data_IF_028283443761
#
_entry.id   IF_028283443761
#
_cell.length_a   1.000
_cell.length_b   1.000
_cell.length_c   1.000
_cell.angle_alpha   90.00
_cell.angle_beta   90.00
_cell.angle_gamma   90.00
#
_symmetry.space_group_name_H-M   'P 1'
#
loop_
_entity.id
_entity.type
_entity.pdbx_description
1 polymer ?
#
# COMPACT_ATOMS: atom_id res chain seq x y z
N UNK A 1 -5.75 3.93 -13.39
CA UNK A 1 -6.31 2.79 -13.63
C UNK A 1 -6.18 3.14 -11.94
N UNK A 2 -7.77 2.09 -11.47
CA UNK A 2 -8.10 2.50 -10.09
C UNK A 2 -7.43 1.18 -8.97
N UNK A 3 -6.60 1.32 -8.33
CA UNK A 3 -5.72 0.49 -7.18
C UNK A 3 -6.27 0.54 -6.16
N UNK A 4 -7.06 -0.52 -5.39
CA UNK A 4 -7.31 -1.18 -4.40
C UNK A 4 -6.56 -1.46 -3.38
N UNK A 5 -5.87 -1.18 -2.46
CA UNK A 5 -4.73 -1.99 -1.35
C UNK A 5 -5.54 -2.38 0.11
N UNK A 6 -5.53 -3.70 -0.09
CA UNK A 6 -6.01 -4.36 1.19
C UNK A 6 -5.31 -4.88 2.34
N UNK A 7 -5.02 -3.96 3.67
CA UNK A 7 -4.11 -4.62 4.62
C UNK A 7 -5.44 -5.55 5.47
N UNK A 8 -4.58 -7.49 5.30
CA UNK A 8 -5.44 -8.17 5.65
C UNK A 8 -4.57 -8.69 6.99
N UNK A 9 -4.08 -7.76 7.45
CA UNK A 9 -3.03 -7.73 8.34
C UNK A 9 -3.12 -6.62 9.65
N UNK A 10 -2.57 -6.68 11.38
CA UNK A 10 -2.80 -5.67 11.71
C UNK A 10 -1.26 -4.88 11.59
N UNK A 11 -1.14 -3.69 11.90
CA UNK A 11 -0.10 -2.93 11.56
C UNK A 11 1.02 -3.40 12.57
N UNK A 12 1.90 -2.99 12.64
CA UNK A 12 3.70 -3.38 13.53
C UNK A 12 3.54 -5.09 14.10
N UNK A 13 2.75 -6.03 13.29
CA UNK A 13 2.95 -7.27 13.86
C UNK A 13 4.15 -7.89 13.60
N UNK A 14 5.24 -7.01 13.59
CA UNK A 14 6.44 -7.94 13.37
C UNK A 14 7.03 -7.93 12.15
N UNK A 15 6.33 -7.63 10.91
CA UNK A 15 6.19 -8.01 9.61
C UNK A 15 6.33 -6.61 8.85
N UNK A 16 6.90 -6.48 7.50
CA UNK A 16 7.30 -5.44 6.85
C UNK A 16 5.58 -5.20 6.12
N UNK A 17 4.44 -5.62 6.51
CA UNK A 17 3.54 -6.19 5.07
C UNK A 17 3.14 -4.85 5.05
N UNK A 18 2.48 -3.63 6.17
CA UNK A 18 2.03 -2.49 6.37
C UNK A 18 2.69 -1.80 5.66
N UNK A 19 4.49 -1.78 5.92
CA UNK A 19 5.05 -0.69 5.38
C UNK A 19 5.24 -0.92 3.86
N UNK A 20 5.36 -1.97 3.28
CA UNK A 20 5.78 -2.38 2.13
C UNK A 20 4.68 -1.71 0.87
N UNK A 21 3.29 -2.10 1.94
CA UNK A 21 1.91 -1.63 1.02
C UNK A 21 1.95 -0.53 1.07
N UNK A 22 2.38 0.33 2.12
CA UNK A 22 2.56 2.07 2.06
C UNK A 22 3.06 2.56 0.62
N UNK A 23 4.47 1.70 1.41
CA UNK A 23 5.36 2.28 0.06
C UNK A 23 5.44 2.17 -1.44
N UNK A 24 4.44 1.02 -1.69
CA UNK A 24 3.71 0.76 -3.21
C UNK A 24 2.95 1.67 -3.62
N UNK A 25 1.76 2.03 -2.80
CA UNK A 25 0.44 2.94 -2.69
C UNK A 25 1.27 4.67 -3.13
N UNK A 26 2.52 4.96 -2.47
CA UNK A 26 3.11 6.18 -3.10
C UNK A 26 4.25 6.30 -4.21
N UNK A 27 4.59 5.29 -4.62
CA UNK A 27 4.95 4.83 -5.42
C UNK A 27 3.73 4.36 -6.68
N UNK A 28 3.07 4.16 -6.41
CA UNK A 28 1.47 4.28 -7.67
C UNK A 28 0.61 5.39 -7.57
N UNK A 29 1.02 5.99 -6.90
CA UNK A 29 0.93 7.65 -6.64
C UNK A 29 1.91 8.72 -7.58
N UNK A 30 2.85 8.36 -7.63
CA UNK A 30 3.69 9.33 -8.43
C UNK A 30 4.02 8.67 -9.78
N UNK A 31 3.29 7.76 -10.12
CA UNK A 31 3.14 6.92 -11.50
C UNK A 31 1.87 7.36 -12.06
N UNK A 32 0.42 8.05 -11.54
CA UNK A 32 -0.44 8.59 -11.86
C UNK A 32 -1.63 7.72 -11.77
N UNK A 33 -1.02 6.80 -10.69
CA UNK A 33 -2.96 5.80 -10.15
C UNK A 33 -3.30 6.26 -9.24
N UNK A 34 -4.72 6.02 -9.56
CA UNK A 34 -5.56 6.57 -8.49
C UNK A 34 -5.39 5.12 -7.03
N UNK A 35 -5.07 5.41 -6.10
CA UNK A 35 -5.15 4.28 -4.78
C UNK A 35 -5.88 4.64 -4.03
N UNK A 36 -6.27 3.40 -3.37
CA UNK A 36 -7.60 2.83 -2.28
C UNK A 36 -7.08 2.01 -1.36
#
# INVERSE_FOLDING_TARGET
MKILIIFNREPYDNTDVTWNGLRLAGQLQETGQEVR
#
